data_IF_882688205659
#
_entry.id   IF_882688205659
#
_cell.length_a   1.000
_cell.length_b   1.000
_cell.length_c   1.000
_cell.angle_alpha   90.00
_cell.angle_beta   90.00
_cell.angle_gamma   90.00
#
_symmetry.space_group_name_H-M   'P 1'
#
loop_
_entity.id
_entity.type
_entity.pdbx_description
1 polymer ?
#
# COMPACT_ATOMS: atom_id res chain seq x y z
N UNK A 1 12.05 -14.13 -6.70
CA UNK A 1 13.30 -13.25 -6.47
C UNK A 1 12.58 -12.11 -5.37
N UNK A 2 13.14 -12.48 -4.06
CA UNK A 2 12.95 -11.47 -3.10
C UNK A 2 13.28 -10.15 -2.85
N UNK A 3 12.70 -9.07 -2.87
CA UNK A 3 13.00 -7.99 -3.12
C UNK A 3 13.11 -7.24 -1.53
N UNK A 4 13.91 -6.51 -0.58
CA UNK A 4 14.07 -5.99 0.60
C UNK A 4 14.03 -4.18 -0.31
N UNK A 5 12.79 -3.59 0.62
CA UNK A 5 13.07 -2.17 0.82
C UNK A 5 13.62 -1.41 2.21
N UNK A 6 14.02 -1.01 2.33
CA UNK A 6 14.46 -0.22 3.60
C UNK A 6 13.49 1.20 3.63
N UNK A 7 13.00 1.73 4.19
CA UNK A 7 11.95 3.26 4.32
C UNK A 7 12.67 3.76 6.05
N UNK A 8 12.59 5.05 6.07
CA UNK A 8 12.84 6.06 7.15
C UNK A 8 12.33 5.92 8.26
N UNK A 9 11.03 5.90 8.47
CA UNK A 9 9.63 5.33 9.44
C UNK A 9 8.16 4.82 8.91
N UNK A 10 7.34 4.84 9.80
CA UNK A 10 6.08 4.28 9.67
C UNK A 10 5.15 4.66 8.42
N UNK A 11 5.45 6.18 8.38
CA UNK A 11 4.97 7.17 7.37
C UNK A 11 4.99 7.42 6.22
N UNK A 12 6.59 7.01 5.82
CA UNK A 12 7.52 6.17 4.59
C UNK A 12 6.71 5.76 4.47
N UNK A 13 6.56 4.02 4.99
CA UNK A 13 6.35 2.82 5.19
C UNK A 13 5.12 2.59 4.42
N UNK A 14 3.66 3.71 5.23
CA UNK A 14 2.68 3.16 5.10
C UNK A 14 2.29 3.84 3.19
N UNK A 15 3.10 5.03 3.36
CA UNK A 15 2.79 5.81 1.65
C UNK A 15 3.43 5.06 0.51
N UNK A 16 4.20 4.42 0.92
CA UNK A 16 5.64 3.78 -0.37
C UNK A 16 4.17 2.30 -0.47
N UNK A 17 3.74 1.81 0.45
CA UNK A 17 2.85 0.64 0.52
C UNK A 17 1.64 1.16 -0.66
N UNK A 18 1.08 2.21 0.34
CA UNK A 18 -0.30 2.60 -0.67
C UNK A 18 -0.01 3.24 -2.12
N UNK A 19 1.14 3.01 -2.66
CA UNK A 19 1.57 3.39 -3.85
C UNK A 19 1.60 2.10 -4.41
N UNK A 20 2.15 1.26 -3.98
CA UNK A 20 2.04 -0.17 -4.37
C UNK A 20 1.03 -0.41 -4.71
N UNK A 21 -0.12 -0.59 -3.89
CA UNK A 21 -1.74 -0.96 -3.58
C UNK A 21 -2.29 -0.30 -5.17
N UNK A 22 -1.66 1.03 -5.28
CA UNK A 22 -2.71 1.93 -6.38
C UNK A 22 -2.53 1.74 -7.62
N UNK A 23 -0.97 1.55 -7.75
CA UNK A 23 -0.65 0.67 -8.89
C UNK A 23 -0.79 -0.81 -9.56
N UNK A 24 -1.14 -1.37 -7.97
CA UNK A 24 -1.70 -2.98 -8.47
C UNK A 24 -3.10 -2.69 -9.26
N UNK A 25 -3.86 -2.14 -8.55
CA UNK A 25 -5.21 -1.71 -8.75
C UNK A 25 -5.41 -1.02 -10.11
N UNK A 26 -4.43 0.35 -10.42
CA UNK A 26 -4.43 0.92 -11.76
C UNK A 26 -3.85 -0.46 -12.63
N UNK A 27 -3.24 -1.05 -12.58
CA UNK A 27 -3.17 -1.90 -13.84
C UNK A 27 -3.66 -3.42 -14.06
N UNK A 28 -4.62 -3.47 -13.10
CA UNK A 28 -5.31 -4.83 -12.88
C UNK A 28 -7.03 -4.28 -11.56
N UNK A 29 -7.98 -3.78 -12.19
CA UNK A 29 -8.81 -3.19 -11.43
C UNK A 29 -9.86 -4.09 -11.01
N UNK A 30 -9.86 -5.47 -11.44
CA UNK A 30 -10.26 -6.74 -11.53
C UNK A 30 -8.87 -7.45 -10.43
N UNK A 31 -8.24 -6.98 -9.79
CA UNK A 31 -7.18 -7.77 -8.80
C UNK A 31 -7.80 -8.39 -8.03
N UNK A 32 -7.89 -9.28 -7.57
CA UNK A 32 -8.24 -10.25 -5.95
C UNK A 32 -7.12 -9.86 -5.24
N UNK A 33 -7.41 -8.99 -4.27
CA UNK A 33 -6.09 -8.55 -3.02
C UNK A 33 -6.34 -9.37 -1.65
N UNK A 34 -5.03 -9.73 -1.46
CA UNK A 34 -5.62 -10.69 0.21
C UNK A 34 -5.14 -9.37 1.23
N UNK A 35 -6.12 -8.67 1.60
CA UNK A 35 -5.68 -7.45 3.08
C UNK A 35 -5.39 -8.15 4.08
N UNK A 36 -4.69 -7.55 4.75
CA UNK A 36 -3.95 -7.85 5.96
C UNK A 36 -4.68 -6.76 6.97
N UNK A 37 -4.82 -7.12 8.35
CA UNK A 37 -5.95 -6.51 9.26
C UNK A 37 -4.43 -6.04 10.30
N UNK A 38 -5.19 -4.86 11.18
CA UNK A 38 -3.90 -4.87 12.33
C UNK A 38 -2.92 -3.12 12.44
N UNK A 39 -2.68 -3.03 13.41
CA UNK A 39 -2.05 -1.56 13.48
C UNK A 39 -1.42 -1.00 12.11
N UNK A 40 -0.20 -1.97 11.62
CA UNK A 40 0.83 -1.73 10.50
C UNK A 40 -0.05 -1.28 9.23
N UNK A 41 -1.07 -1.91 8.72
CA UNK A 41 -1.65 -1.20 7.68
C UNK A 41 -2.59 0.05 7.58
N UNK A 42 -2.91 0.40 8.89
CA UNK A 42 -3.96 1.36 8.90
C UNK A 42 -3.69 2.41 8.29
N UNK A 43 -2.42 3.15 8.40
CA UNK A 43 -1.98 4.36 7.64
C UNK A 43 -2.14 4.02 6.30
N UNK A 44 -1.41 2.84 5.84
CA UNK A 44 -1.49 2.61 4.13
C UNK A 44 -3.15 2.87 3.74
N UNK A 45 -3.89 2.02 4.47
CA UNK A 45 -5.43 2.34 4.02
C UNK A 45 -5.67 3.84 3.88
N UNK A 46 -5.43 4.46 4.48
CA UNK A 46 -5.41 6.16 4.92
C UNK A 46 -4.94 6.81 3.87
N UNK A 47 -4.12 6.72 3.59
CA UNK A 47 -3.08 7.04 2.34
C UNK A 47 -4.17 6.50 0.63
N UNK A 48 -4.12 5.42 0.82
CA UNK A 48 -4.90 4.46 -0.56
C UNK A 48 -6.05 5.64 -0.77
N UNK A 49 -6.94 5.57 0.26
CA UNK A 49 -7.78 6.25 -0.17
C UNK A 49 -8.34 7.65 -0.33
N UNK A 50 -6.89 8.85 0.11
CA UNK A 50 -6.48 9.56 -0.29
C UNK A 50 -6.23 10.07 -1.65
N UNK A 51 -5.28 9.07 -2.19
CA UNK A 51 -5.64 8.97 -3.61
C UNK A 51 -6.25 8.48 -4.14
N UNK A 52 -7.34 8.30 -4.30
CA UNK A 52 -8.27 7.39 -5.08
C UNK A 52 -9.02 8.83 -6.03
N UNK A 53 -9.23 8.90 -6.87
CA UNK A 53 -9.97 9.81 -7.83
C UNK A 53 -10.18 9.64 -8.88
#
# INVERSE_FOLDING_TARGET
MQTLQQVENYTALSERASEYLLAVIRSKPDAVICLATGATPLLTYHYLVEKIH
#
